data_IF_544179501017
#
_entry.id   IF_544179501017
#
_cell.length_a   1.000
_cell.length_b   1.000
_cell.length_c   1.000
_cell.angle_alpha   90.00
_cell.angle_beta   90.00
_cell.angle_gamma   90.00
#
_symmetry.space_group_name_H-M   'P 1'
#
loop_
_entity.id
_entity.type
_entity.pdbx_description
1 polymer ?
#
# COMPACT_ATOMS: atom_id res chain seq x y z
N UNK A 1 9.94 13.85 -16.70
CA UNK A 1 9.38 12.14 -16.92
C UNK A 1 9.86 11.61 -15.17
N UNK A 2 9.19 11.98 -14.01
CA UNK A 2 10.00 11.75 -12.98
C UNK A 2 9.90 10.33 -12.43
N UNK A 3 10.02 9.52 -12.97
CA UNK A 3 10.37 8.32 -12.11
C UNK A 3 11.51 7.70 -11.02
N UNK A 4 11.99 8.54 -10.79
CA UNK A 4 12.18 8.41 -9.46
C UNK A 4 11.74 8.29 -8.81
N UNK A 5 10.32 9.22 -8.40
CA UNK A 5 9.61 9.52 -7.33
C UNK A 5 8.95 8.12 -6.90
N UNK A 6 8.03 8.06 -5.62
CA UNK A 6 7.11 7.18 -5.33
C UNK A 6 5.43 8.15 -6.05
N UNK A 7 4.99 7.16 -6.98
CA UNK A 7 4.12 7.81 -7.70
C UNK A 7 3.49 6.28 -8.32
N UNK A 8 2.35 6.21 -9.03
CA UNK A 8 1.65 5.21 -9.48
C UNK A 8 1.98 4.12 -9.42
N UNK A 9 3.52 3.61 -10.33
CA UNK A 9 3.89 2.21 -10.82
C UNK A 9 4.33 1.76 -9.06
N UNK A 10 4.85 2.55 -8.32
CA UNK A 10 5.88 2.30 -6.74
C UNK A 10 4.93 1.48 -5.29
N UNK A 11 3.48 2.21 -6.11
CA UNK A 11 2.23 1.85 -5.16
C UNK A 11 2.35 0.06 -4.84
N UNK A 12 2.59 0.05 -5.75
CA UNK A 12 2.53 -2.08 -5.91
C UNK A 12 3.63 -2.52 -5.05
N UNK A 13 4.78 -2.09 -4.81
CA UNK A 13 5.71 -2.66 -4.01
C UNK A 13 5.47 -3.18 -2.76
N UNK A 14 4.96 -2.31 -1.58
CA UNK A 14 4.36 -2.83 -0.79
C UNK A 14 3.63 -4.28 -0.78
N UNK A 15 2.30 -3.98 -1.64
CA UNK A 15 1.16 -5.07 -1.44
C UNK A 15 2.57 -6.13 -2.39
N UNK A 16 3.15 -6.45 -2.98
CA UNK A 16 3.98 -7.57 -3.62
C UNK A 16 5.01 -8.10 -2.42
N UNK A 17 5.38 -6.95 -1.72
CA UNK A 17 6.36 -7.97 -0.57
C UNK A 17 5.58 -8.55 0.38
N UNK A 18 3.99 -8.01 0.98
CA UNK A 18 2.93 -8.51 1.67
C UNK A 18 2.61 -10.29 1.24
N UNK A 19 2.43 -9.85 -0.49
CA UNK A 19 2.03 -11.13 -1.11
C UNK A 19 3.04 -12.30 -0.93
N UNK A 20 4.39 -11.70 -0.97
CA UNK A 20 5.49 -12.75 -1.28
C UNK A 20 5.47 -13.51 0.30
N UNK A 21 5.72 -12.27 1.50
CA UNK A 21 5.63 -12.61 2.77
C UNK A 21 5.07 -13.74 3.12
N UNK A 22 3.35 -13.34 2.79
CA UNK A 22 2.46 -14.69 3.32
C UNK A 22 2.17 -16.10 2.50
N UNK A 23 3.14 -15.62 1.15
CA UNK A 23 2.63 -17.21 0.39
C UNK A 23 4.16 -17.86 1.06
N UNK A 24 5.16 -17.54 1.30
CA UNK A 24 6.11 -18.50 1.21
C UNK A 24 7.36 -17.93 2.25
N UNK A 25 7.27 -16.80 3.07
CA UNK A 25 7.99 -16.07 4.29
C UNK A 25 9.14 -16.58 4.44
N UNK A 26 10.05 -15.83 2.48
CA UNK A 26 11.10 -16.61 2.97
C UNK A 26 12.29 -15.80 3.11
N UNK A 27 12.08 -14.34 3.84
CA UNK A 27 13.11 -12.84 4.08
C UNK A 27 12.34 -11.98 5.14
N UNK A 28 12.89 -12.36 6.04
CA UNK A 28 12.36 -10.90 7.23
C UNK A 28 12.43 -9.78 6.62
N UNK A 29 13.77 -9.33 5.69
CA UNK A 29 13.64 -7.93 4.88
C UNK A 29 12.44 -7.77 4.30
N UNK A 30 11.09 -8.23 4.35
CA UNK A 30 10.72 -7.67 3.52
C UNK A 30 9.08 -7.62 4.67
N UNK A 31 9.24 -7.67 6.12
CA UNK A 31 8.36 -7.78 7.09
C UNK A 31 9.04 -5.85 7.50
N UNK A 32 10.38 -6.04 7.49
CA UNK A 32 11.17 -4.87 7.75
C UNK A 32 10.65 -3.60 6.95
N UNK A 33 10.33 -4.00 5.88
CA UNK A 33 9.73 -2.94 4.42
C UNK A 33 8.58 -2.37 4.82
N UNK A 34 7.69 -3.73 5.26
CA UNK A 34 6.17 -3.31 5.24
C UNK A 34 6.47 -2.62 6.38
N UNK A 35 7.12 -2.48 7.63
CA UNK A 35 6.85 -1.86 8.89
C UNK A 35 7.18 -0.32 8.55
N UNK A 36 8.19 -0.45 8.15
CA UNK A 36 8.99 1.18 7.40
C UNK A 36 8.38 2.01 6.56
N UNK A 37 7.37 1.13 5.46
CA UNK A 37 6.16 2.08 4.90
C UNK A 37 5.15 2.06 5.38
N UNK A 38 4.81 1.66 6.46
CA UNK A 38 3.60 1.86 7.02
C UNK A 38 3.62 2.60 8.25
N UNK A 39 4.43 3.20 8.88
CA UNK A 39 5.24 4.11 9.56
C UNK A 39 5.49 5.57 9.16
N UNK A 40 5.79 5.37 7.68
CA UNK A 40 6.17 6.44 7.14
C UNK A 40 4.97 7.11 6.78
N UNK A 41 3.71 6.25 6.32
CA UNK A 41 2.36 6.65 6.17
C UNK A 41 1.43 7.63 7.14
N UNK A 42 1.93 6.38 7.97
CA UNK A 42 0.79 6.57 9.44
C UNK A 42 1.36 7.51 10.68
N UNK A 43 2.92 7.97 10.48
CA UNK A 43 3.38 8.66 11.66
C UNK A 43 4.01 10.07 11.21
N UNK A 44 4.85 9.70 10.01
CA UNK A 44 6.33 10.49 9.40
C UNK A 44 5.26 11.30 8.57
N UNK A 45 4.65 11.30 7.62
CA UNK A 45 3.85 12.16 6.92
C UNK A 45 2.21 12.26 7.42
N UNK A 46 1.83 11.41 8.94
CA UNK A 46 0.70 11.80 9.48
C UNK A 46 -0.65 11.63 8.69
N UNK A 47 -0.65 10.97 7.79
CA UNK A 47 -2.06 10.18 6.90
C UNK A 47 -2.15 10.61 5.68
N UNK A 48 -1.49 11.30 5.23
CA UNK A 48 -1.35 11.98 3.88
C UNK A 48 -0.91 11.34 2.42
N UNK A 49 -2.44 10.34 2.08
CA UNK A 49 -2.09 9.12 1.58
C UNK A 49 -2.33 9.85 0.20
N UNK A 50 -2.37 11.16 -0.05
CA UNK A 50 -3.10 11.90 -1.24
C UNK A 50 -1.83 12.58 -1.85
N UNK A 51 -0.49 12.18 -1.36
CA UNK A 51 0.69 13.23 -1.79
C UNK A 51 1.52 12.31 -2.66
N UNK A 52 2.39 13.35 -3.39
CA UNK A 52 4.11 12.76 -4.23
C UNK A 52 4.88 12.65 -3.33
N UNK A 53 5.86 11.61 -3.34
CA UNK A 53 6.89 11.83 -2.59
C UNK A 53 7.75 11.72 -3.14
N UNK A 54 9.61 12.19 -2.93
CA UNK A 54 10.27 11.33 -3.11
C UNK A 54 10.82 10.46 -2.42
N UNK A 55 11.95 9.40 -3.16
CA UNK A 55 12.04 8.33 -2.61
C UNK A 55 12.71 8.62 -1.28
N UNK A 56 13.68 9.64 -0.72
CA UNK A 56 14.07 9.97 0.38
C UNK A 56 12.54 10.71 1.66
N UNK A 57 11.16 10.77 1.28
CA UNK A 57 10.51 10.73 1.93
C UNK A 57 10.16 12.55 1.77
N UNK A 58 10.77 12.94 1.21
CA UNK A 58 10.79 14.77 0.84
C UNK A 58 8.92 14.58 0.26
N UNK A 59 7.91 15.24 0.72
CA UNK A 59 6.82 15.38 0.47
C UNK A 59 6.80 16.27 -0.85
N UNK A 60 6.36 16.34 -1.86
CA UNK A 60 6.29 17.45 -3.43
C UNK A 60 4.92 17.70 -3.46
N UNK A 61 4.38 18.83 -3.38
CA UNK A 61 2.89 19.30 -2.80
C UNK A 61 2.06 18.99 -4.40
N UNK A 62 2.03 18.24 -4.85
CA UNK A 62 1.41 17.52 -5.92
C UNK A 62 0.60 16.71 -5.54
N UNK A 63 -0.71 16.63 -5.98
CA UNK A 63 -1.80 15.62 -5.37
C UNK A 63 -1.33 14.02 -6.45
N UNK A 64 -1.22 12.99 -5.26
CA UNK A 64 -1.14 11.56 -6.01
C UNK A 64 -2.57 11.07 -7.00
N UNK A 65 -2.20 10.74 -8.17
CA UNK A 65 -2.73 10.63 -9.18
C UNK A 65 -4.20 9.77 -8.58
N UNK A 66 -3.44 8.51 -7.43
CA UNK A 66 -4.87 7.29 -7.38
C UNK A 66 -4.32 7.09 -5.87
N UNK A 67 -5.03 8.04 -5.06
CA UNK A 67 -4.35 8.00 -3.96
C UNK A 67 -5.50 6.69 -2.82
N UNK A 68 -6.53 5.83 -3.43
CA UNK A 68 -7.27 4.79 -2.88
C UNK A 68 -6.08 3.98 -3.52
N UNK A 69 -5.47 3.55 -4.53
CA UNK A 69 -4.18 2.43 -4.52
C UNK A 69 -2.79 2.63 -3.56
N UNK A 70 -2.96 4.09 -2.60
CA UNK A 70 -2.16 4.16 -2.15
C UNK A 70 -2.32 3.12 -0.55
N UNK A 71 -3.48 3.38 -0.36
CA UNK A 71 -4.45 3.61 0.94
C UNK A 71 -3.89 1.29 0.63
N UNK A 72 -4.71 1.23 -0.26
CA UNK A 72 -5.02 -0.83 -0.21
C UNK A 72 -3.44 -1.11 -0.12
N UNK A 73 -2.68 -0.74 -0.91
CA UNK A 73 -1.68 -1.52 -0.93
C UNK A 73 -0.93 -1.05 0.43
N UNK A 74 -0.60 -0.21 1.04
CA UNK A 74 -0.19 -0.34 2.31
C UNK A 74 -1.18 -0.79 3.48
N UNK A 75 -2.42 -1.31 3.08
CA UNK A 75 -2.75 -1.79 3.85
C UNK A 75 -2.28 -3.76 3.46
N UNK A 76 -2.04 -3.79 2.32
CA UNK A 76 -2.28 -5.55 1.90
C UNK A 76 -0.70 -5.85 2.39
N UNK A 77 0.33 -4.86 2.61
CA UNK A 77 1.30 -4.76 3.29
C UNK A 77 1.37 -5.01 4.72
N UNK A 78 -0.03 -5.24 5.31
CA UNK A 78 0.07 -5.67 6.56
C UNK A 78 -0.12 -7.29 6.62
N UNK A 79 0.17 -8.05 5.87
CA UNK A 79 0.14 -9.15 5.80
C UNK A 79 1.62 -9.74 5.80
N UNK A 80 2.90 -8.57 5.42
CA UNK A 80 4.06 -9.12 6.34
C UNK A 80 4.36 -8.05 7.20
N UNK A 81 3.97 -7.11 7.57
CA UNK A 81 3.82 -6.65 9.17
C UNK A 81 3.76 -6.87 10.43
N UNK A 82 4.63 -6.27 11.04
CA UNK A 82 4.56 -6.76 12.39
C UNK A 82 4.45 -5.49 13.51
N UNK A 83 4.60 -4.07 12.70
CA UNK A 83 4.84 -3.07 13.56
C UNK A 83 3.14 -2.69 13.56
N UNK A 84 3.38 -1.47 14.69
CA UNK A 84 2.31 -0.67 15.47
C UNK A 84 1.13 -0.73 14.44
N UNK A 85 1.26 -0.07 13.44
CA UNK A 85 0.56 0.64 11.86
C UNK A 85 -0.50 -0.74 11.18
N UNK A 86 0.00 -1.57 11.75
CA UNK A 86 -1.05 -2.74 10.89
C UNK A 86 -2.43 -3.07 10.99
N UNK A 87 -2.71 -2.98 11.85
CA UNK A 87 -4.20 -2.72 12.08
C UNK A 87 -4.79 -1.47 11.65
N UNK A 88 -4.11 0.24 11.30
CA UNK A 88 -4.52 1.10 11.34
C UNK A 88 -4.83 1.06 9.86
N UNK A 89 -3.47 0.72 9.35
CA UNK A 89 -4.02 0.51 8.06
C UNK A 89 -4.97 -0.31 7.36
N UNK A 90 -5.08 -1.11 7.84
CA UNK A 90 -6.41 -1.99 7.22
C UNK A 90 -7.76 -1.94 7.89
N UNK A 91 -7.70 -1.20 9.04
CA UNK A 91 -8.98 -0.26 9.32
C UNK A 91 -9.36 1.01 8.47
N UNK A 92 -8.16 1.57 7.97
CA UNK A 92 -8.22 2.65 7.06
C UNK A 92 -8.95 2.31 5.33
N UNK A 93 -8.20 0.80 4.83
CA UNK A 93 -8.73 0.14 4.15
C UNK A 93 -10.42 -0.18 4.25
N UNK A 94 -10.29 -0.91 5.15
CA UNK A 94 -11.89 -1.40 5.49
C UNK A 94 -12.92 -0.45 5.16
N UNK A 95 -12.70 0.76 5.98
CA UNK A 95 -13.86 2.19 6.13
C UNK A 95 -13.76 3.00 4.53
N UNK A 96 -12.49 2.96 3.53
CA UNK A 96 -12.87 3.67 2.55
C UNK A 96 -13.24 2.60 1.23
N UNK A 97 -14.25 3.67 0.50
CA UNK A 97 -14.94 2.81 -0.36
C UNK A 97 -14.55 3.14 -1.77
N UNK A 98 -15.15 2.10 -3.09
CA UNK A 98 -14.17 1.89 -4.18
C UNK A 98 -14.30 3.56 -4.94
N UNK A 99 -13.32 3.73 -5.53
CA UNK A 99 -12.98 5.51 -6.74
C UNK A 99 -14.31 4.91 -7.27
N UNK A 100 -14.54 6.78 -7.14
CA UNK A 100 -15.73 6.55 -8.68
C UNK A 100 -15.13 7.40 -9.46
N UNK A 101 -15.95 7.61 -11.13
CA UNK A 101 -15.46 8.55 -11.64
C UNK A 101 -14.04 7.87 -12.75
N UNK A 102 -13.73 8.76 -13.72
CA UNK A 102 -13.00 8.41 -14.86
C UNK A 102 -11.03 7.50 -14.66
N UNK A 103 -11.51 7.96 -12.89
CA UNK A 103 -9.72 7.70 -12.53
C UNK A 103 -9.54 6.42 -11.95
N UNK A 104 -11.03 5.66 -11.71
CA UNK A 104 -11.40 4.46 -10.39
C UNK A 104 -10.60 3.09 -11.23
N UNK A 105 -10.13 3.19 -12.70
CA UNK A 105 -9.24 2.25 -12.92
C UNK A 105 -8.49 1.42 -12.06
N UNK A 106 -7.45 2.29 -12.20
CA UNK A 106 -6.00 2.00 -10.79
C UNK A 106 -6.40 1.47 -9.80
N UNK A 107 -6.88 2.50 -9.37
CA UNK A 107 -7.46 2.43 -8.18
C UNK A 107 -7.90 0.87 -7.48
N UNK A 108 -9.26 1.07 -8.06
CA UNK A 108 -10.15 0.11 -7.99
C UNK A 108 -9.74 -1.71 -8.30
N UNK A 109 -8.48 -1.78 -9.33
CA UNK A 109 -7.58 -2.78 -9.33
C UNK A 109 -6.78 -3.19 -8.28
N UNK A 110 -6.14 -2.19 -7.65
CA UNK A 110 -5.44 -2.57 -6.26
C UNK A 110 -6.28 -2.95 -5.26
N UNK A 111 -7.25 -2.02 -5.17
CA UNK A 111 -8.37 -2.42 -4.12
C UNK A 111 -8.69 -3.90 -4.36
N UNK A 112 -9.30 -4.04 -5.32
CA UNK A 112 -9.66 -5.59 -5.12
C UNK A 112 -8.44 -6.43 -4.61
N UNK A 113 -6.96 -6.43 -5.51
CA UNK A 113 -6.21 -6.98 -4.84
C UNK A 113 -5.83 -7.36 -3.22
N UNK A 114 -6.26 -6.21 -2.88
CA UNK A 114 -6.03 -5.90 -1.37
C UNK A 114 -7.01 -6.59 -1.00
N UNK A 115 -8.01 -6.13 -1.16
CA UNK A 115 -9.64 -6.91 -0.46
C UNK A 115 -9.45 -8.71 -0.43
N UNK A 116 -8.53 -9.20 -1.37
CA UNK A 116 -8.30 -10.55 -1.78
C UNK A 116 -7.54 -10.84 -0.93
N UNK A 117 -6.35 -10.22 -0.58
CA UNK A 117 -5.44 -10.67 0.16
C UNK A 117 -5.55 -10.56 1.89
N UNK A 118 -6.36 -9.53 2.18
CA UNK A 118 -6.68 -9.02 3.60
C UNK A 118 -7.70 -10.22 4.16
N UNK A 119 -8.46 -10.55 2.80
CA UNK A 119 -9.93 -11.41 3.35
C UNK A 119 -9.44 -13.01 3.35
N UNK A 120 -7.83 -13.15 2.73
CA UNK A 120 -7.50 -14.69 3.12
C UNK A 120 -7.92 -15.61 1.68
N UNK A 121 -8.62 -14.78 0.75
CA UNK A 121 -8.80 -15.33 -0.75
C UNK A 121 -7.68 -15.15 -1.56
N UNK A 122 -6.86 -14.28 -1.66
CA UNK A 122 -5.81 -14.17 -3.12
C UNK A 122 -4.85 -15.63 -2.58
N UNK A 123 -4.62 -16.64 -2.98
CA UNK A 123 -4.29 -18.29 -2.83
C UNK A 123 -3.63 -18.46 -4.03
N UNK A 124 -3.08 -19.09 -3.75
CA UNK A 124 -2.14 -20.16 -5.07
C UNK A 124 -2.88 -21.13 -5.66
N UNK A 125 -3.80 -21.36 -6.90
CA UNK A 125 -4.30 -22.80 -6.81
C UNK A 125 -3.09 -23.41 -7.90
N UNK A 126 -3.25 -24.92 -7.28
CA UNK A 126 -2.50 -26.23 -7.78
C UNK A 126 -3.24 -26.94 -8.63
#
# INVERSE_FOLDING_TARGET
>A
DHRERYYSDAYRVPANLGLDYEWFAADEWESQCANKIQNFFCNTVNGRNDMVYEIDGTIIEEKALHPVAIIATNAEASLASSGAYQKECVDLFWNTPLRTGERRYYDNCLYLFALLALSGNYRIYR
#
